data_IF_885710315087
#
_entry.id   IF_885710315087
#
_cell.length_a   1.000
_cell.length_b   1.000
_cell.length_c   1.000
_cell.angle_alpha   90.00
_cell.angle_beta   90.00
_cell.angle_gamma   90.00
#
_symmetry.space_group_name_H-M   'P 1'
#
loop_
_entity.id
_entity.type
_entity.pdbx_description
1 polymer ?
#
# COMPACT_ATOMS: atom_id res chain seq x y z
N UNK A 1 4.51 -2.09 -21.62
CA UNK A 1 4.98 -3.02 -21.20
C UNK A 1 4.87 -3.11 -19.65
N UNK A 2 3.63 -4.12 -19.08
CA UNK A 2 3.32 -4.24 -17.58
C UNK A 2 4.54 -4.97 -17.32
N UNK A 3 5.56 -5.28 -16.33
CA UNK A 3 6.15 -6.15 -15.91
C UNK A 3 5.16 -6.47 -14.77
N UNK A 4 4.77 -7.44 -14.78
CA UNK A 4 3.96 -7.82 -12.88
C UNK A 4 5.37 -7.49 -11.58
N UNK A 5 4.72 -7.50 -10.73
CA UNK A 5 5.27 -6.71 -9.60
C UNK A 5 5.16 -8.18 -8.22
N UNK A 6 7.00 -9.19 -8.31
CA UNK A 6 6.62 -10.40 -8.11
C UNK A 6 5.95 -10.27 -6.78
N UNK A 7 5.34 -10.86 -6.16
CA UNK A 7 4.70 -11.23 -4.63
C UNK A 7 5.77 -10.84 -3.92
N UNK A 8 5.05 -10.28 -2.89
CA UNK A 8 6.18 -10.21 -1.91
C UNK A 8 6.52 -11.50 -0.87
N UNK A 9 7.66 -12.04 -1.31
CA UNK A 9 8.11 -13.44 -0.67
C UNK A 9 7.93 -13.01 0.74
N UNK A 10 7.48 -14.00 1.67
CA UNK A 10 8.27 -13.91 3.14
C UNK A 10 9.05 -13.82 3.46
N UNK A 11 9.88 -13.49 4.90
CA UNK A 11 10.97 -13.42 4.92
C UNK A 11 12.41 -14.44 4.32
N UNK A 12 11.74 -15.53 4.69
CA UNK A 12 12.19 -16.65 4.21
C UNK A 12 12.70 -17.58 3.02
N UNK A 13 11.47 -17.49 1.96
CA UNK A 13 11.36 -17.62 0.86
C UNK A 13 12.25 -17.01 0.02
N UNK A 14 12.47 -15.38 0.30
CA UNK A 14 13.34 -14.25 -0.49
C UNK A 14 15.08 -15.00 -0.24
N UNK A 15 15.00 -15.45 0.46
CA UNK A 15 16.52 -16.44 1.06
C UNK A 15 16.56 -17.82 0.19
N UNK A 16 16.04 -18.29 0.11
CA UNK A 16 15.65 -20.00 -0.57
C UNK A 16 16.04 -19.35 -1.97
N UNK A 17 14.84 -18.33 -2.70
CA UNK A 17 14.90 -17.62 -4.14
C UNK A 17 15.98 -16.85 -4.38
N UNK A 18 16.98 -16.67 -3.77
CA UNK A 18 17.92 -16.03 -3.16
C UNK A 18 19.52 -16.69 -3.47
N UNK A 19 19.43 -18.32 -2.56
CA UNK A 19 20.24 -19.02 -3.20
C UNK A 19 19.87 -20.06 -3.86
N UNK A 20 19.05 -19.90 -4.64
CA UNK A 20 19.16 -20.53 -6.06
C UNK A 20 18.77 -20.05 -7.40
N UNK A 21 18.94 -18.49 -7.02
CA UNK A 21 19.81 -17.78 -8.22
C UNK A 21 21.06 -17.51 -7.99
N UNK A 22 21.76 -17.51 -7.04
CA UNK A 22 23.04 -17.44 -6.84
C UNK A 22 24.03 -18.79 -7.62
N UNK A 23 23.00 -20.26 -6.80
CA UNK A 23 23.61 -21.46 -7.79
C UNK A 23 23.73 -21.33 -9.25
N UNK A 24 21.98 -21.05 -9.49
CA UNK A 24 21.98 -21.11 -11.21
C UNK A 24 23.22 -19.99 -11.73
N UNK A 25 23.80 -19.23 -11.28
CA UNK A 25 24.52 -18.06 -12.19
C UNK A 25 25.81 -18.66 -11.97
N UNK A 26 25.67 -19.47 -10.84
CA UNK A 26 27.68 -19.81 -10.30
C UNK A 26 27.32 -21.12 -11.47
N UNK A 27 26.85 -21.55 -11.44
CA UNK A 27 26.58 -22.86 -12.92
C UNK A 27 26.59 -22.24 -14.29
N UNK A 28 25.81 -21.19 -14.68
CA UNK A 28 25.99 -20.63 -15.82
C UNK A 28 27.69 -20.04 -16.28
N UNK A 29 28.26 -20.67 -16.20
CA UNK A 29 30.06 -20.14 -16.83
C UNK A 29 30.07 -19.63 -17.98
N UNK A 30 29.76 -18.41 -18.62
CA UNK A 30 30.04 -17.87 -19.95
C UNK A 30 31.07 -17.21 -19.44
N UNK A 31 32.30 -17.91 -20.31
CA UNK A 31 33.43 -17.03 -20.53
C UNK A 31 33.55 -15.33 -20.06
N UNK A 32 32.55 -14.52 -20.98
CA UNK A 32 32.40 -13.58 -20.85
C UNK A 32 32.38 -12.92 -18.93
N UNK A 33 31.49 -14.05 -18.15
CA UNK A 33 31.60 -13.44 -16.90
C UNK A 33 32.92 -13.80 -15.79
N UNK A 34 33.22 -15.15 -16.44
CA UNK A 34 34.78 -14.89 -15.97
C UNK A 34 35.91 -13.60 -16.50
N UNK A 35 35.29 -13.23 -17.18
CA UNK A 35 36.45 -12.10 -18.17
C UNK A 35 36.22 -10.78 -17.15
N UNK A 36 34.49 -10.67 -16.90
CA UNK A 36 33.48 -9.28 -16.12
C UNK A 36 34.18 -9.49 -14.88
N UNK A 37 34.47 -10.51 -14.21
CA UNK A 37 34.76 -10.95 -12.61
C UNK A 37 36.30 -10.74 -12.63
N UNK A 38 37.23 -11.16 -13.47
CA UNK A 38 38.36 -10.58 -13.39
C UNK A 38 38.59 -9.52 -13.88
N UNK A 39 38.26 -8.58 -14.26
CA UNK A 39 38.28 -7.10 -14.31
C UNK A 39 37.60 -6.55 -12.99
N UNK A 40 36.33 -7.27 -12.43
CA UNK A 40 35.96 -6.15 -11.37
C UNK A 40 37.11 -6.38 -10.57
N UNK A 41 37.98 -7.48 -10.58
CA UNK A 41 39.14 -7.95 -9.06
C UNK A 41 40.04 -7.00 -9.39
N UNK A 42 40.48 -6.79 -10.83
CA UNK A 42 41.41 -6.04 -11.20
C UNK A 42 41.04 -4.53 -10.60
N UNK A 43 39.90 -4.03 -10.25
CA UNK A 43 39.65 -2.54 -10.19
C UNK A 43 40.56 -2.29 -8.86
N UNK A 44 40.63 -1.54 -8.53
CA UNK A 44 41.60 -0.65 -6.93
C UNK A 44 40.34 -0.39 -6.77
N UNK A 45 40.58 -0.99 -5.29
CA UNK A 45 39.55 -0.67 -4.33
C UNK A 45 40.04 0.35 -3.50
N UNK A 46 39.46 1.58 -4.34
CA UNK A 46 39.94 3.08 -3.63
C UNK A 46 39.03 2.31 -2.23
N UNK A 47 39.72 2.48 -1.06
CA UNK A 47 38.85 3.10 0.58
C UNK A 47 37.80 4.48 0.20
N UNK A 48 36.57 3.85 1.02
CA UNK A 48 35.76 5.22 1.13
C UNK A 48 36.12 6.12 1.85
N UNK A 49 36.14 7.36 1.16
CA UNK A 49 36.46 8.54 2.66
C UNK A 49 35.80 7.59 4.08
N UNK A 50 36.65 8.23 5.32
CA UNK A 50 35.49 8.13 6.08
C UNK A 50 34.20 8.45 6.72
N UNK A 51 33.87 9.30 6.01
CA UNK A 51 32.50 9.79 6.10
C UNK A 51 31.23 9.32 5.37
N UNK A 52 32.28 8.99 4.11
CA UNK A 52 30.69 8.03 3.22
C UNK A 52 29.93 7.58 3.57
N UNK A 53 29.85 6.98 4.49
CA UNK A 53 28.91 6.12 5.02
C UNK A 53 27.76 7.09 5.73
N UNK A 54 28.03 8.29 6.61
CA UNK A 54 27.84 9.13 6.86
C UNK A 54 26.34 10.56 5.96
N UNK A 55 27.32 10.64 4.72
CA UNK A 55 27.22 11.34 3.63
C UNK A 55 25.88 10.47 2.56
N UNK A 56 25.81 9.39 2.71
CA UNK A 56 25.25 8.72 1.85
C UNK A 56 23.47 8.31 2.99
N UNK A 57 23.92 8.00 4.05
CA UNK A 57 22.65 8.30 5.32
C UNK A 57 22.45 9.42 5.29
N UNK A 58 22.84 10.57 4.92
CA UNK A 58 21.64 11.95 5.15
C UNK A 58 21.60 12.46 3.85
N UNK A 59 21.76 11.89 2.99
CA UNK A 59 21.63 11.80 1.39
C UNK A 59 19.49 10.91 1.11
N UNK A 60 20.18 9.74 1.75
CA UNK A 60 19.14 8.61 1.54
C UNK A 60 18.17 9.56 2.45
N UNK A 61 18.32 9.92 4.10
CA UNK A 61 16.76 10.50 4.46
C UNK A 61 16.71 11.22 4.15
N UNK A 62 17.44 12.44 3.91
CA UNK A 62 16.72 13.64 2.69
C UNK A 62 16.13 13.10 1.49
N UNK A 63 16.44 12.07 0.90
CA UNK A 63 15.62 11.72 -0.27
C UNK A 63 13.94 10.92 0.26
N UNK A 64 14.22 10.13 0.93
CA UNK A 64 13.41 9.37 1.74
C UNK A 64 12.26 10.30 2.27
N UNK A 65 12.29 11.37 3.12
CA UNK A 65 11.51 12.69 3.17
C UNK A 65 11.02 12.86 2.20
N UNK A 66 11.32 13.49 1.15
CA UNK A 66 10.70 14.29 0.14
C UNK A 66 9.99 13.04 -0.80
N UNK A 67 10.07 11.87 -1.25
CA UNK A 67 9.43 10.91 -1.79
C UNK A 67 8.28 10.26 -0.46
N UNK A 68 8.42 10.27 0.53
CA UNK A 68 7.72 9.43 1.42
C UNK A 68 6.42 10.98 1.40
N UNK A 69 6.71 12.08 1.37
CA UNK A 69 5.50 13.14 1.64
C UNK A 69 4.64 13.34 0.83
N UNK A 70 5.35 12.95 -0.82
CA UNK A 70 4.77 13.19 -1.85
C UNK A 70 4.17 11.77 -2.29
N UNK A 71 4.60 10.55 -1.85
CA UNK A 71 3.60 9.18 -1.98
C UNK A 71 2.82 9.44 -1.19
N UNK A 72 2.70 9.89 0.10
CA UNK A 72 1.87 9.89 0.90
C UNK A 72 0.54 10.63 0.29
N UNK A 73 0.80 11.71 -0.02
CA UNK A 73 -0.14 12.67 -0.83
C UNK A 73 -1.26 12.42 -2.02
N UNK A 74 -0.27 11.44 -2.94
CA UNK A 74 -1.03 10.86 -3.94
C UNK A 74 -1.61 9.95 -3.59
N UNK A 75 -0.96 8.75 -2.67
CA UNK A 75 -1.59 7.51 -2.36
C UNK A 75 -2.96 8.51 -1.68
N UNK A 76 -2.93 9.23 -0.93
CA UNK A 76 -4.41 9.71 0.11
C UNK A 76 -4.96 9.96 -0.85
N UNK A 77 -4.32 10.77 -2.06
CA UNK A 77 -5.65 11.39 -3.16
C UNK A 77 -6.19 10.41 -3.70
N UNK A 78 -5.33 9.53 -4.31
CA UNK A 78 -6.03 8.18 -4.99
C UNK A 78 -6.80 7.29 -4.34
N UNK A 79 -6.70 6.73 -3.43
CA UNK A 79 -7.20 6.24 -2.51
C UNK A 79 -8.83 6.60 -1.59
N UNK A 80 -8.79 8.29 -1.38
CA UNK A 80 -10.26 8.73 -1.38
C UNK A 80 -11.16 9.14 -2.34
N UNK A 81 -10.51 9.48 -4.25
CA UNK A 81 -10.85 9.71 -4.86
C UNK A 81 -11.44 8.06 -5.46
N UNK A 82 -11.00 6.99 -5.38
CA UNK A 82 -11.38 5.41 -5.15
C UNK A 82 -12.38 5.21 -4.35
N UNK A 83 -12.33 6.06 -3.13
CA UNK A 83 -13.71 5.96 -2.06
C UNK A 83 -15.16 6.82 -2.42
N UNK A 84 -14.73 7.77 -3.04
CA UNK A 84 -16.03 8.66 -3.61
C UNK A 84 -16.31 8.39 -5.05
N UNK A 85 -15.81 7.38 -5.72
CA UNK A 85 -16.36 6.56 -6.85
C UNK A 85 -17.22 5.41 -6.21
N UNK A 86 -16.17 4.93 -5.84
CA UNK A 86 -17.32 3.46 -5.02
C UNK A 86 -18.67 4.00 -4.33
N UNK A 87 -18.24 4.88 -3.71
CA UNK A 87 -19.96 5.23 -3.29
C UNK A 87 -20.67 5.91 -4.24
N UNK A 88 -20.19 6.69 -4.92
CA UNK A 88 -21.59 7.46 -5.96
C UNK A 88 -21.83 5.69 -6.81
N UNK A 89 -21.19 4.74 -7.28
CA UNK A 89 -21.62 3.51 -7.77
C UNK A 89 -22.34 2.62 -6.43
N UNK A 90 -22.46 3.02 -5.68
CA UNK A 90 -22.95 2.05 -4.30
C UNK A 90 -24.21 2.86 -4.47
N UNK A 91 -24.60 4.24 -4.67
CA UNK A 91 -25.35 4.85 -4.46
C UNK A 91 -26.39 4.48 -5.62
N UNK A 92 -25.81 4.74 -7.20
CA UNK A 92 -26.14 4.16 -7.91
C UNK A 92 -26.78 3.17 -8.32
N UNK A 93 -26.18 1.72 -7.48
CA UNK A 93 -26.66 0.49 -7.37
C UNK A 93 -28.13 0.78 -6.39
N UNK A 94 -27.66 1.39 -5.33
CA UNK A 94 -29.16 1.21 -4.52
C UNK A 94 -30.32 2.25 -5.33
N UNK A 95 -29.99 2.81 -6.18
CA UNK A 95 -31.39 4.09 -6.27
C UNK A 95 -31.82 2.73 -7.78
N UNK A 96 -31.19 1.98 -8.64
CA UNK A 96 -31.50 1.01 -9.39
C UNK A 96 -32.05 -0.21 -9.12
N UNK A 97 -31.54 -0.82 -7.57
CA UNK A 97 -31.90 -2.29 -7.57
C UNK A 97 -32.43 -2.09 -5.88
N UNK A 98 -32.56 -0.79 -5.16
CA UNK A 98 -32.32 -0.70 -3.95
C UNK A 98 -34.52 -0.94 -3.75
N UNK A 99 -34.93 -1.04 -3.95
CA UNK A 99 -36.50 -1.21 -4.27
C UNK A 99 -36.71 -2.62 -4.46
N UNK A 100 -36.27 -3.41 -4.99
CA UNK A 100 -36.45 -4.82 -5.02
C UNK A 100 -35.76 -5.66 -4.29
N UNK A 101 -33.94 -5.08 -4.01
CA UNK A 101 -33.47 -6.01 -2.71
C UNK A 101 -34.59 -5.73 -1.44
N UNK A 102 -35.21 -4.05 -1.49
CA UNK A 102 -35.69 -3.71 -0.26
C UNK A 102 -37.15 -4.97 -0.15
N UNK A 103 -37.82 -5.19 -1.33
CA UNK A 103 -38.68 -6.62 -1.16
C UNK A 103 -38.46 -7.73 -0.76
N UNK A 104 -37.29 -7.86 -1.44
CA UNK A 104 -36.56 -8.98 -1.08
C UNK A 104 -36.58 -9.44 0.73
N UNK A 105 -35.93 -8.26 1.11
CA UNK A 105 -35.46 -8.28 2.46
C UNK A 105 -36.60 -8.48 3.31
N UNK A 106 -38.02 -7.43 2.57
CA UNK A 106 -38.89 -7.43 4.00
C UNK A 106 -39.92 -9.09 4.04
N UNK A 107 -39.89 -9.71 2.51
CA UNK A 107 -40.34 -11.11 2.21
C UNK A 107 -39.88 -11.86 3.28
N UNK A 108 -38.41 -12.21 3.14
CA UNK A 108 -37.22 -12.80 3.80
C UNK A 108 -37.82 -12.52 5.34
N UNK A 109 -37.21 -11.88 5.82
CA UNK A 109 -37.08 -10.83 7.78
C UNK A 109 -38.65 -10.70 7.99
N UNK A 110 -39.77 -10.18 7.45
CA UNK A 110 -40.65 -9.61 7.87
C UNK A 110 -40.68 -7.81 7.61
N UNK A 111 -41.30 -7.09 7.48
CA UNK A 111 -41.55 -5.77 7.40
C UNK A 111 -41.02 -5.37 8.79
N UNK A 112 -41.44 -5.40 10.14
CA UNK A 112 -40.71 -4.99 11.21
C UNK A 112 -39.34 -5.27 11.55
N UNK A 113 -39.02 -6.58 11.19
CA UNK A 113 -37.92 -6.65 11.67
C UNK A 113 -36.32 -6.26 10.42
N UNK A 114 -37.19 -5.76 9.26
CA UNK A 114 -36.38 -5.34 7.94
C UNK A 114 -36.22 -3.55 8.33
N UNK A 115 -36.95 -3.31 8.81
CA UNK A 115 -37.45 -2.02 9.60
C UNK A 115 -36.06 -1.91 10.66
N UNK A 116 -36.31 -2.55 11.40
CA UNK A 116 -35.21 -2.60 12.59
C UNK A 116 -33.77 -3.04 12.44
N UNK A 117 -33.60 -3.55 11.29
CA UNK A 117 -32.30 -3.60 10.89
C UNK A 117 -31.74 -3.02 10.17
N UNK A 118 -32.49 -2.08 9.22
CA UNK A 118 -32.27 -1.11 8.78
C UNK A 118 -32.19 0.30 9.19
N UNK A 119 -32.74 0.83 10.37
CA UNK A 119 -32.59 1.43 11.40
C UNK A 119 -31.22 1.08 12.25
N UNK A 120 -31.14 -0.39 12.99
CA UNK A 120 -29.73 -0.47 12.96
C UNK A 120 -28.45 -0.42 12.43
N UNK A 121 -28.66 -0.69 10.65
CA UNK A 121 -27.38 -0.27 9.97
C UNK A 121 -27.25 1.30 10.70
N UNK A 122 -27.79 1.88 9.99
CA UNK A 122 -28.19 3.17 10.22
C UNK A 122 -27.61 4.01 11.10
N UNK A 123 -27.92 3.36 12.06
CA UNK A 123 -27.17 3.84 13.82
C UNK A 123 -25.52 3.53 13.43
N UNK A 124 -25.05 2.70 13.20
CA UNK A 124 -24.07 1.76 13.31
C UNK A 124 -23.21 2.34 12.21
N UNK A 125 -23.56 2.89 11.12
CA UNK A 125 -23.01 3.52 9.79
C UNK A 125 -22.96 5.07 10.56
N UNK A 126 -23.98 5.69 11.05
CA UNK A 126 -24.10 7.13 11.93
C UNK A 126 -22.65 7.15 12.59
N UNK A 127 -22.70 6.15 13.60
CA UNK A 127 -21.48 5.87 14.85
C UNK A 127 -20.23 5.80 14.41
N UNK A 128 -19.86 5.12 12.92
CA UNK A 128 -18.82 5.20 12.63
C UNK A 128 -18.18 5.75 11.37
N UNK A 129 -19.30 7.07 10.96
CA UNK A 129 -19.06 7.85 10.53
C UNK A 129 -18.58 9.21 11.53
N UNK A 130 -19.19 9.24 12.56
CA UNK A 130 -18.80 10.36 13.51
C UNK A 130 -17.33 10.18 14.33
N UNK A 131 -17.15 8.87 14.37
CA UNK A 131 -15.65 8.08 14.64
C UNK A 131 -14.25 8.72 14.07
N UNK A 132 -14.96 8.35 12.29
CA UNK A 132 -13.98 8.72 11.32
C UNK A 132 -13.85 10.28 11.26
N UNK A 133 -14.82 10.97 11.76
CA UNK A 133 -14.47 12.71 11.42
C UNK A 133 -13.79 12.80 12.69
N UNK A 134 -14.15 12.52 13.94
CA UNK A 134 -13.70 13.03 14.84
C UNK A 134 -11.96 12.73 15.29
N UNK A 135 -11.86 11.44 14.33
CA UNK A 135 -10.49 10.81 13.58
C UNK A 135 -9.57 12.20 13.25
N UNK A 136 -9.92 12.47 12.39
CA UNK A 136 -9.68 13.83 11.53
C UNK A 136 -9.32 15.11 12.24
N UNK A 137 -9.81 15.42 12.82
CA UNK A 137 -10.58 16.38 13.21
C UNK A 137 -9.01 16.46 14.34
N UNK A 138 -8.53 14.93 15.15
CA UNK A 138 -8.11 15.08 16.39
C UNK A 138 -6.01 14.90 15.97
N UNK A 139 -6.27 14.43 14.32
CA UNK A 139 -5.08 14.79 13.36
C UNK A 139 -4.31 15.82 13.08
N UNK A 140 -5.62 16.55 13.06
CA UNK A 140 -5.25 18.28 12.56
C UNK A 140 -4.75 18.94 14.21
N UNK A 141 -4.70 18.89 14.93
CA UNK A 141 -4.39 19.47 16.01
C UNK A 141 -2.63 19.98 15.89
N UNK A 142 -2.24 20.91 15.45
CA UNK A 142 -0.51 20.63 15.33
C UNK A 142 -0.21 20.86 16.68
N UNK A 143 0.83 19.90 16.37
CA UNK A 143 2.01 19.38 18.00
C UNK A 143 2.98 20.78 18.15
N UNK A 144 2.24 21.85 17.64
CA UNK A 144 3.13 23.15 18.05
C UNK A 144 3.21 24.00 19.67
N UNK A 145 2.90 22.51 20.69
CA UNK A 145 2.72 22.92 22.02
C UNK A 145 4.22 21.58 23.02
N UNK A 146 5.04 20.88 21.62
CA UNK A 146 6.28 20.36 22.68
C UNK A 146 7.35 20.97 22.09
#
# INVERSE_FOLDING_TARGET
MNTPRPPHAGPDRGHEDWLAQETALSRAADPRDALLARALRAQPRSRPPADFADTVLRRVQARVRIDTRHDARFERALINGLMVLLALCALGALVLYGGQWWAWTTQALGGDAAQWAAAGIACLGLSAGLRAALSIARQDVPQALA
#
